data_IF_081042951811
#
_entry.id   IF_081042951811
#
_cell.length_a   1.000
_cell.length_b   1.000
_cell.length_c   1.000
_cell.angle_alpha   90.00
_cell.angle_beta   90.00
_cell.angle_gamma   90.00
#
_symmetry.space_group_name_H-M   'P 1'
#
loop_
_entity.id
_entity.type
_entity.pdbx_description
1 polymer ?
#
# COMPACT_ATOMS: atom_id res chain seq x y z
N UNK A 1 -2.99 -15.40 2.09
CA UNK A 1 -3.18 -17.20 1.21
C UNK A 1 -2.53 -17.43 -0.21
N UNK A 2 -2.49 -16.41 -1.32
CA UNK A 2 -1.87 -16.56 -2.25
C UNK A 2 0.34 -16.80 -2.15
N UNK A 3 0.26 -16.17 -0.68
CA UNK A 3 1.49 -16.65 -0.97
C UNK A 3 1.97 -18.12 -0.94
N UNK A 4 1.39 -19.17 -0.10
CA UNK A 4 1.62 -20.36 0.11
C UNK A 4 1.06 -21.59 -1.01
N UNK A 5 0.27 -21.08 -2.16
CA UNK A 5 -0.01 -21.28 -2.97
C UNK A 5 1.19 -21.46 -4.34
N UNK A 6 1.84 -19.94 -4.29
CA UNK A 6 2.94 -19.79 -5.01
C UNK A 6 4.70 -20.63 -4.67
N UNK A 7 5.17 -20.89 -5.93
CA UNK A 7 6.64 -21.43 -6.41
C UNK A 7 7.25 -20.64 -5.46
N UNK A 8 8.23 -21.60 -4.59
CA UNK A 8 9.28 -21.16 -3.66
C UNK A 8 10.04 -19.93 -4.83
N UNK A 9 10.34 -20.29 -6.21
CA UNK A 9 11.69 -20.12 -6.24
C UNK A 9 10.73 -18.72 -7.35
N UNK A 10 10.00 -18.56 -7.60
CA UNK A 10 9.05 -17.01 -8.53
C UNK A 10 8.19 -16.10 -7.67
N UNK A 11 8.07 -16.90 -6.50
CA UNK A 11 7.47 -15.49 -5.46
C UNK A 11 7.41 -13.96 -5.76
N UNK A 12 8.50 -13.54 -5.63
CA UNK A 12 8.48 -12.33 -5.78
C UNK A 12 8.04 -11.78 -7.22
N UNK A 13 7.93 -12.50 -8.25
CA UNK A 13 7.25 -12.25 -9.44
C UNK A 13 5.96 -12.53 -9.26
N UNK A 14 5.65 -13.48 -8.43
CA UNK A 14 3.77 -13.81 -8.53
C UNK A 14 3.49 -12.69 -7.59
N UNK A 15 4.36 -12.23 -6.37
CA UNK A 15 3.40 -10.82 -5.38
C UNK A 15 3.62 -9.47 -6.41
N UNK A 16 5.04 -9.72 -7.15
CA UNK A 16 4.99 -7.89 -7.36
C UNK A 16 4.29 -7.92 -9.25
N UNK A 17 3.36 -8.94 -9.82
CA UNK A 17 2.39 -8.65 -10.55
C UNK A 17 1.28 -8.93 -9.88
N UNK A 18 1.12 -8.84 -8.82
CA UNK A 18 -0.77 -8.94 -7.83
C UNK A 18 -0.32 -7.24 -7.42
N UNK A 19 0.85 -7.18 -7.04
CA UNK A 19 0.96 -5.53 -6.52
C UNK A 19 0.57 -4.64 -7.73
N UNK A 20 1.43 -4.77 -9.59
CA UNK A 20 1.08 -3.83 -10.18
C UNK A 20 -0.55 -3.74 -10.94
N UNK A 21 -1.34 -5.39 -10.60
CA UNK A 21 -2.63 -5.20 -10.92
C UNK A 21 -3.25 -3.92 -10.09
N UNK A 22 -3.36 -4.15 -8.64
CA UNK A 22 -3.91 -3.82 -7.66
C UNK A 22 -3.41 -2.30 -7.80
N UNK A 23 -2.49 -1.55 -7.96
CA UNK A 23 -1.64 -0.34 -8.18
C UNK A 23 -2.38 0.53 -8.95
N UNK A 24 -2.07 -0.76 -10.67
CA UNK A 24 -2.65 -0.18 -12.11
C UNK A 24 -4.23 0.38 -11.52
N UNK A 25 -5.47 -0.50 -10.98
CA UNK A 25 -6.67 0.03 -10.58
C UNK A 25 -6.93 0.74 -9.51
N UNK A 26 -6.12 0.94 -8.54
CA UNK A 26 -5.92 1.86 -7.71
C UNK A 26 -5.69 3.20 -7.98
N UNK A 27 -4.90 3.36 -9.06
CA UNK A 27 -4.51 4.65 -9.69
C UNK A 27 -5.17 5.92 -10.15
N UNK A 28 -6.29 4.97 -10.44
CA UNK A 28 -7.49 6.26 -11.26
C UNK A 28 -8.25 6.81 -10.01
N UNK A 29 -8.20 5.79 -8.52
CA UNK A 29 -9.18 6.38 -8.05
C UNK A 29 -8.72 7.89 -6.94
N UNK A 30 -7.75 8.17 -6.64
CA UNK A 30 -7.52 9.43 -6.14
C UNK A 30 -7.66 10.61 -7.36
N UNK A 31 -7.72 10.46 -8.43
CA UNK A 31 -8.01 11.66 -9.57
C UNK A 31 -9.34 11.50 -9.53
N UNK A 32 -10.49 10.35 -9.83
CA UNK A 32 -12.11 10.53 -9.39
C UNK A 32 -12.38 10.87 -8.06
N UNK A 33 -11.86 10.74 -7.04
CA UNK A 33 -12.03 11.26 -5.81
C UNK A 33 -12.10 12.86 -6.02
N UNK A 34 -10.62 13.26 -6.85
CA UNK A 34 -10.53 14.66 -6.55
C UNK A 34 -11.32 15.71 -7.47
N UNK A 35 -12.10 14.92 -8.70
CA UNK A 35 -12.85 15.11 -9.36
C UNK A 35 -14.20 15.77 -8.41
N UNK A 36 -14.58 14.31 -7.76
CA UNK A 36 -15.59 14.67 -7.35
C UNK A 36 -15.87 15.83 -6.11
N UNK A 37 -15.04 16.03 -5.70
CA UNK A 37 -14.78 17.05 -4.33
C UNK A 37 -14.32 18.09 -4.96
N UNK A 38 -14.51 18.43 -5.91
CA UNK A 38 -14.38 19.76 -6.22
C UNK A 38 -15.10 20.29 -7.52
N UNK A 39 -16.38 19.15 -7.82
CA UNK A 39 -17.71 19.85 -8.72
C UNK A 39 -18.34 19.21 -8.74
N UNK A 40 -18.73 17.96 -7.43
CA UNK A 40 -19.96 17.65 -6.63
C UNK A 40 -19.78 17.65 -5.20
N UNK A 41 -20.22 17.15 -4.27
CA UNK A 41 -20.43 17.39 -3.13
C UNK A 41 -19.64 16.06 -2.37
N UNK A 42 -19.22 16.05 -1.04
CA UNK A 42 -18.52 15.30 -0.30
C UNK A 42 -19.72 13.91 -0.24
N UNK A 43 -21.00 14.29 -0.29
CA UNK A 43 -22.03 13.52 -0.04
C UNK A 43 -22.20 12.20 -1.09
N UNK A 44 -21.81 13.01 -2.43
CA UNK A 44 -22.17 12.35 -3.96
C UNK A 44 -21.00 10.85 -3.86
N UNK A 45 -19.76 11.46 -3.59
CA UNK A 45 -18.48 11.17 -3.46
C UNK A 45 -18.81 9.64 -2.39
N UNK A 46 -19.27 10.12 -1.50
CA UNK A 46 -19.72 8.80 0.08
C UNK A 46 -20.64 8.03 -0.78
N UNK A 47 -21.96 8.26 -1.15
CA UNK A 47 -22.72 7.29 -2.04
C UNK A 47 -22.15 6.40 -3.22
N UNK A 48 -21.40 7.37 -4.27
CA UNK A 48 -20.55 6.91 -5.23
C UNK A 48 -19.67 5.44 -4.51
N UNK A 49 -18.84 6.14 -3.34
CA UNK A 49 -18.19 4.99 -2.78
C UNK A 49 -18.71 3.46 -2.39
N UNK A 50 -19.81 3.91 -1.41
CA UNK A 50 -21.00 2.90 -0.99
C UNK A 50 -21.36 1.75 -2.48
N UNK A 51 -21.81 2.60 -3.19
CA UNK A 51 -22.26 1.34 -4.53
C UNK A 51 -20.90 0.83 -4.91
N UNK A 52 -20.10 1.77 -5.15
CA UNK A 52 -18.28 0.74 -5.92
C UNK A 52 -18.55 -0.67 -4.64
N UNK A 53 -18.75 -0.28 -3.64
CA UNK A 53 -18.30 -1.51 -2.53
C UNK A 53 -19.61 -2.32 -2.49
N UNK A 54 -20.32 -2.05 -2.39
CA UNK A 54 -21.97 -2.92 -2.46
C UNK A 54 -21.56 -4.19 -3.76
N UNK A 55 -20.73 -3.38 -4.76
CA UNK A 55 -20.45 -4.30 -6.04
C UNK A 55 -19.70 -4.98 -5.93
N UNK A 56 -18.48 -3.96 -5.69
CA UNK A 56 -17.48 -5.37 -4.93
C UNK A 56 -17.54 -6.07 -3.71
N UNK A 57 -18.32 -6.21 -3.26
CA UNK A 57 -19.01 -7.52 -2.67
C UNK A 57 -19.42 -8.50 -3.18
N UNK A 58 -20.19 -8.32 -4.64
CA UNK A 58 -20.72 -9.16 -5.11
C UNK A 58 -20.40 -10.64 -4.82
N UNK A 59 -18.24 -10.79 -5.60
CA UNK A 59 -17.76 -11.68 -6.23
C UNK A 59 -17.99 -12.50 -4.77
N UNK A 60 -17.65 -12.27 -3.61
CA UNK A 60 -17.33 -13.06 -2.48
C UNK A 60 -18.34 -13.31 -1.75
N UNK A 61 -20.26 -13.32 -2.32
CA UNK A 61 -21.18 -14.35 -2.21
C UNK A 61 -20.69 -15.33 -3.09
N UNK A 62 -20.31 -15.56 -3.94
CA UNK A 62 -19.79 -16.92 -4.27
C UNK A 62 -19.00 -17.07 -4.43
N UNK A 63 -17.68 -16.78 -3.33
CA UNK A 63 -16.60 -17.91 -3.59
C UNK A 63 -17.07 -18.80 -2.16
N UNK A 64 -16.09 -19.58 -2.61
CA UNK A 64 -16.19 -20.94 -1.78
C UNK A 64 -15.07 -20.42 -0.80
N UNK A 65 -15.54 -20.96 0.43
CA UNK A 65 -14.53 -20.77 1.54
C UNK A 65 -13.80 -22.18 1.58
N UNK A 66 -12.23 -21.71 1.53
CA UNK A 66 -11.68 -22.40 2.18
C UNK A 66 -11.53 -23.30 3.29
N UNK A 67 -11.25 -24.28 3.70
CA UNK A 67 -11.15 -25.69 4.57
C UNK A 67 -10.14 -24.77 5.81
N UNK A 68 -11.07 -24.05 6.33
CA UNK A 68 -10.38 -23.40 7.71
C UNK A 68 -9.93 -24.49 8.61
N UNK A 69 -8.87 -24.32 8.93
CA UNK A 69 -7.89 -24.83 10.09
C UNK A 69 -8.28 -23.55 11.37
N UNK A 70 -9.47 -24.11 12.13
CA UNK A 70 -9.77 -23.82 13.10
C UNK A 70 -8.41 -22.81 14.15
N UNK A 71 -7.66 -21.93 13.90
CA UNK A 71 -6.88 -21.05 14.77
C UNK A 71 -7.35 -20.24 15.22
N UNK A 72 -7.47 -20.75 16.78
CA UNK A 72 -8.24 -19.82 18.04
C UNK A 72 -6.73 -19.20 18.07
N UNK A 73 -6.27 -17.93 18.24
CA UNK A 73 -5.34 -16.70 19.32
C UNK A 73 -6.00 -16.25 20.02
N UNK A 74 -5.25 -16.62 21.27
CA UNK A 74 -5.33 -16.35 22.77
C UNK A 74 -4.86 -14.69 22.72
N UNK A 75 -5.44 -13.67 23.01
CA UNK A 75 -4.34 -12.64 23.93
C UNK A 75 -3.34 -12.74 24.04
N UNK A 76 -2.93 -14.20 25.00
CA UNK A 76 -1.60 -14.25 25.54
C UNK A 76 -0.66 -14.85 24.29
N UNK A 77 -1.49 -15.52 22.92
CA UNK A 77 -0.47 -15.67 22.17
C UNK A 77 0.48 -14.47 21.47
N UNK A 78 -0.35 -13.23 21.55
CA UNK A 78 -0.06 -12.18 20.99
C UNK A 78 1.14 -11.70 21.85
N UNK A 79 1.18 -11.94 23.38
CA UNK A 79 2.08 -11.51 23.72
C UNK A 79 3.45 -12.60 23.53
N UNK A 80 3.10 -13.65 23.79
CA UNK A 80 4.25 -14.71 23.05
C UNK A 80 5.33 -14.73 22.23
N UNK A 81 4.17 -14.04 20.42
CA UNK A 81 4.66 -13.90 19.59
C UNK A 81 5.53 -12.20 19.46
N UNK A 82 4.86 -11.56 20.65
CA UNK A 82 5.79 -10.41 20.67
C UNK A 82 6.68 -10.26 21.27
N UNK A 83 7.17 -11.21 22.38
CA UNK A 83 8.22 -11.58 23.23
C UNK A 83 9.35 -12.55 22.68
N UNK A 84 8.81 -13.26 21.89
CA UNK A 84 9.89 -13.91 21.00
C UNK A 84 10.95 -12.81 19.71
N UNK A 85 10.29 -11.67 19.54
CA UNK A 85 11.08 -10.94 18.51
C UNK A 85 12.57 -10.24 19.32
N UNK A 86 12.96 -9.88 18.35
CA UNK A 86 14.16 -9.09 18.91
C UNK A 86 13.96 -7.75 19.23
N UNK A 87 14.51 -7.21 19.79
CA UNK A 87 14.37 -5.53 20.10
C UNK A 87 14.58 -4.59 18.59
N UNK A 88 15.69 -5.12 17.53
CA UNK A 88 15.17 -4.77 16.64
C UNK A 88 14.28 -4.65 15.27
N UNK A 89 13.47 -6.33 15.51
CA UNK A 89 12.19 -6.32 14.60
C UNK A 89 11.12 -5.53 15.62
N UNK A 90 10.50 -5.17 16.65
CA UNK A 90 9.95 -4.53 17.41
C UNK A 90 10.06 -3.43 16.76
N UNK A 91 11.58 -2.37 16.85
CA UNK A 91 11.90 -0.86 16.19
C UNK A 91 11.16 -0.63 14.97
N UNK A 92 11.80 -2.20 13.86
CA UNK A 92 11.27 -2.02 12.28
C UNK A 92 9.77 -2.36 12.21
N UNK A 93 9.16 -2.53 13.19
CA UNK A 93 7.91 -2.65 12.83
C UNK A 93 6.85 -1.12 13.14
N UNK A 94 7.44 -0.70 14.22
CA UNK A 94 6.77 0.40 15.06
C UNK A 94 7.17 1.62 13.71
N UNK A 95 8.83 1.47 13.44
CA UNK A 95 9.00 2.83 12.15
C UNK A 95 8.24 2.49 11.07
N UNK A 96 7.67 1.53 10.67
CA UNK A 96 6.70 0.77 9.46
C UNK A 96 5.61 1.65 9.83
N UNK A 97 5.17 1.52 10.86
CA UNK A 97 3.63 1.86 11.13
C UNK A 97 3.58 3.09 11.51
N UNK A 98 4.70 3.87 12.08
CA UNK A 98 4.68 5.54 11.95
C UNK A 98 4.97 6.22 10.30
N UNK A 99 5.65 5.47 9.64
CA UNK A 99 6.00 5.76 8.05
C UNK A 99 4.72 5.88 7.20
N UNK A 100 4.13 4.79 7.75
CA UNK A 100 2.23 4.87 7.11
C UNK A 100 1.39 5.69 7.33
N UNK A 101 1.64 6.17 8.77
CA UNK A 101 0.71 7.13 9.29
C UNK A 101 1.41 8.78 8.87
N UNK A 102 2.27 9.08 8.42
CA UNK A 102 2.87 9.99 8.27
C UNK A 102 2.45 10.13 6.49
N UNK A 103 2.81 9.02 5.81
CA UNK A 103 2.77 9.13 3.87
C UNK A 103 1.44 8.85 4.05
N UNK A 104 0.25 8.26 4.69
CA UNK A 104 -1.00 7.98 4.39
C UNK A 104 -2.19 9.38 4.58
N UNK A 105 -1.56 9.74 5.73
CA UNK A 105 -2.67 11.24 5.93
C UNK A 105 -1.61 12.30 5.95
N UNK A 106 -1.00 12.56 6.75
CA UNK A 106 -0.09 14.00 7.28
C UNK A 106 0.50 14.56 5.91
N UNK A 107 1.18 13.52 4.96
CA UNK A 107 2.01 14.15 3.74
C UNK A 107 0.77 14.21 2.57
N UNK A 108 -0.34 13.87 2.66
CA UNK A 108 -1.22 14.15 1.42
C UNK A 108 -1.80 15.58 1.54
N UNK A 109 -2.18 15.75 3.19
CA UNK A 109 -2.55 17.33 4.03
C UNK A 109 -2.07 18.05 3.20
N UNK A 110 -0.31 17.84 3.81
CA UNK A 110 0.52 19.22 3.33
C UNK A 110 0.55 19.35 1.62
N UNK A 111 0.74 18.49 0.65
CA UNK A 111 0.24 18.82 -0.17
C UNK A 111 -0.64 19.40 -1.19
N UNK A 112 -2.27 18.82 -0.13
CA UNK A 112 -2.84 19.44 -1.01
C UNK A 112 -2.70 21.18 -0.37
N UNK A 113 -2.38 21.62 0.79
CA UNK A 113 -2.52 22.99 1.43
C UNK A 113 -1.68 23.48 0.21
N UNK A 114 0.08 23.27 0.26
CA UNK A 114 0.88 23.55 -1.40
C UNK A 114 0.19 23.49 -2.28
N UNK A 115 -0.70 22.54 -2.98
CA UNK A 115 -1.56 22.89 -3.92
C UNK A 115 -2.49 23.95 -4.45
N UNK A 116 -2.85 24.77 -3.23
CA UNK A 116 -3.81 25.77 -3.38
C UNK A 116 -5.10 25.03 -2.80
N UNK A 117 -5.70 24.23 -1.87
CA UNK A 117 -6.88 23.57 -1.94
C UNK A 117 -7.49 22.77 -2.87
N UNK A 118 -6.55 22.48 -4.05
CA UNK A 118 -7.55 21.65 -5.06
C UNK A 118 -7.32 20.25 -5.21
N UNK A 119 -8.55 19.78 -4.74
CA UNK A 119 -8.68 18.03 -4.63
C UNK A 119 -8.30 17.82 -6.19
N UNK A 120 -8.53 18.32 -7.17
CA UNK A 120 -8.34 17.86 -8.86
C UNK A 120 -6.69 17.74 -8.74
N UNK A 121 -5.68 18.88 -8.56
CA UNK A 121 -4.39 18.82 -8.19
C UNK A 121 -4.39 17.30 -7.89
N UNK A 122 -4.52 17.46 -6.57
CA UNK A 122 -3.78 16.42 -5.42
C UNK A 122 -3.74 15.20 -5.73
N UNK A 123 -5.44 14.97 -6.98
CA UNK A 123 -5.27 13.92 -6.91
C UNK A 123 -4.69 12.97 -8.35
N UNK A 124 -4.31 14.13 -9.17
CA UNK A 124 -3.25 14.12 -10.27
C UNK A 124 -2.25 13.89 -9.99
N UNK A 125 -1.46 14.21 -9.02
CA UNK A 125 -0.52 13.92 -8.61
C UNK A 125 -0.29 12.48 -8.26
N UNK A 126 -1.38 12.18 -7.56
CA UNK A 126 -1.21 10.84 -6.67
C UNK A 126 -1.02 9.75 -7.83
N UNK A 127 -2.30 10.18 -8.66
CA UNK A 127 -2.51 8.73 -10.13
C UNK A 127 -1.51 8.95 -10.95
N UNK A 128 -0.52 10.10 -10.97
CA UNK A 128 0.82 9.88 -12.04
C UNK A 128 1.85 8.98 -10.95
N UNK A 129 1.56 9.37 -9.84
CA UNK A 129 3.18 8.51 -8.63
C UNK A 129 2.35 7.51 -8.89
N UNK A 130 1.79 7.08 -8.70
CA UNK A 130 0.71 5.46 -9.07
C UNK A 130 0.92 5.07 -9.93
N UNK A 131 1.28 5.52 -11.33
CA UNK A 131 1.42 5.03 -12.60
C UNK A 131 2.88 5.11 -12.62
N UNK A 132 4.01 5.66 -12.11
CA UNK A 132 5.17 5.72 -12.39
C UNK A 132 5.63 4.31 -11.62
N UNK A 133 5.25 4.12 -9.59
CA UNK A 133 5.37 3.29 -9.27
C UNK A 133 5.21 1.52 -9.63
N UNK A 134 3.61 1.87 -10.54
CA UNK A 134 3.65 0.50 -11.73
C UNK A 134 4.71 0.21 -12.26
N UNK A 135 5.38 1.22 -13.08
CA UNK A 135 7.00 1.03 -13.53
C UNK A 135 7.98 0.77 -13.20
N UNK A 136 8.58 0.84 -11.95
CA UNK A 136 9.22 0.52 -10.85
C UNK A 136 9.20 -0.58 -10.20
N UNK A 137 7.98 -0.96 -10.05
CA UNK A 137 7.44 -2.58 -9.47
C UNK A 137 7.62 -3.36 -10.54
N UNK A 138 7.13 -3.09 -11.49
CA UNK A 138 7.47 -4.21 -13.00
C UNK A 138 8.87 -4.55 -13.46
N UNK A 139 9.97 -3.71 -13.02
CA UNK A 139 11.28 -3.89 -13.88
C UNK A 139 11.73 -4.18 -11.92
N UNK A 140 11.56 -3.79 -11.03
CA UNK A 140 12.13 -4.38 -9.78
C UNK A 140 11.69 -5.93 -9.28
N UNK A 141 10.78 -6.24 -9.58
CA UNK A 141 10.33 -7.37 -9.56
C UNK A 141 10.71 -9.03 -9.74
N UNK A 142 11.69 -8.99 -11.36
CA UNK A 142 12.25 -9.89 -11.47
C UNK A 142 13.45 -9.68 -10.64
N UNK A 143 14.37 -8.37 -10.50
CA UNK A 143 15.56 -7.59 -9.79
C UNK A 143 15.89 -8.64 -8.56
N UNK A 144 14.43 -8.64 -7.45
CA UNK A 144 13.91 -8.94 -6.43
C UNK A 144 14.58 -10.74 -6.17
N UNK A 145 13.95 -11.30 -7.37
CA UNK A 145 14.25 -12.60 -7.29
C UNK A 145 15.41 -13.24 -7.89
N UNK A 146 16.05 -12.39 -8.36
CA UNK A 146 17.59 -12.50 -9.23
C UNK A 146 18.62 -12.34 -7.93
N UNK A 147 18.22 -11.60 -6.53
CA UNK A 147 19.05 -10.99 -6.14
C UNK A 147 18.98 -11.58 -4.40
N UNK A 148 19.81 -11.73 -3.73
CA UNK A 148 19.81 -12.20 -2.31
C UNK A 148 19.01 -11.09 -1.03
N UNK A 149 18.11 -11.59 -0.53
CA UNK A 149 17.00 -10.67 -0.22
C UNK A 149 17.81 -9.45 0.97
N UNK A 150 19.13 -9.52 1.15
CA UNK A 150 20.00 -8.60 2.20
C UNK A 150 20.54 -7.74 1.42
N UNK A 151 20.81 -7.92 -0.09
CA UNK A 151 21.13 -7.08 -0.80
C UNK A 151 20.00 -6.08 -1.29
N UNK A 152 19.00 -6.70 -1.42
CA UNK A 152 17.71 -6.03 -2.13
C UNK A 152 17.64 -4.69 -0.83
N UNK A 153 17.25 -5.64 0.78
CA UNK A 153 16.99 -4.89 1.62
C UNK A 153 17.84 -3.79 2.37
N UNK A 154 19.26 -3.76 1.85
CA UNK A 154 20.41 -3.04 2.10
C UNK A 154 19.79 -1.50 1.24
N UNK A 155 19.34 -2.04 -0.32
CA UNK A 155 19.16 -0.73 -0.91
C UNK A 155 17.99 -0.43 -0.89
N UNK A 156 16.91 -1.27 -0.87
CA UNK A 156 15.48 -0.30 -0.21
C UNK A 156 15.88 0.93 0.89
N UNK A 157 16.80 -0.03 1.77
CA UNK A 157 16.81 0.91 2.95
C UNK A 157 17.55 2.48 3.07
N UNK A 158 18.51 2.23 1.95
CA UNK A 158 19.04 3.75 1.43
C UNK A 158 17.90 4.56 1.09
N UNK A 159 17.33 4.21 -0.11
CA UNK A 159 16.24 4.57 -1.12
C UNK A 159 15.51 5.24 -0.40
N UNK A 160 14.69 4.41 0.66
CA UNK A 160 14.26 5.21 1.74
C UNK A 160 14.48 5.85 2.39
N UNK A 161 15.58 6.28 3.08
CA UNK A 161 16.22 7.17 3.99
C UNK A 161 16.56 8.73 3.13
N UNK A 162 17.17 8.40 1.81
CA UNK A 162 17.50 9.61 0.94
C UNK A 162 15.63 9.82 1.01
N UNK A 163 14.66 9.56 0.39
CA UNK A 163 13.61 9.72 0.32
C UNK A 163 13.27 10.65 1.76
N UNK A 164 13.29 10.12 3.11
CA UNK A 164 12.88 10.92 3.75
C UNK A 164 13.71 11.87 4.30
N UNK A 165 14.84 11.74 3.99
CA UNK A 165 15.98 13.01 3.81
C UNK A 165 15.39 14.56 3.14
N UNK A 166 14.76 14.36 1.57
CA UNK A 166 14.45 15.03 0.74
C UNK A 166 13.22 15.63 0.77
N UNK A 167 12.22 14.90 1.48
CA UNK A 167 10.91 14.96 2.02
C UNK A 167 11.17 16.29 3.56
N UNK A 168 12.45 16.21 4.47
CA UNK A 168 12.74 16.85 5.29
C UNK A 168 13.35 18.15 4.91
N UNK A 169 13.90 18.22 3.51
CA UNK A 169 14.39 19.89 3.29
C UNK A 169 13.11 20.02 2.20
N UNK A 170 12.08 20.01 1.88
CA UNK A 170 11.09 20.45 1.19
C UNK A 170 10.14 21.26 2.12
N UNK A 171 10.00 20.99 3.55
CA UNK A 171 9.14 21.65 4.46
C UNK A 171 9.88 22.49 5.31
#
# INVERSE_FOLDING_TARGET
ELSSQGSSKHRGAEIGTLQVIITLVSSISPFIGGVFLDYLSYNELLIFSLCILCVGFIPFLFAQDPPIKKFSLKFSDYKKIFSKYPGSDKTGFFSEGAEFVVSAYFWPIIIFVLLGNSFIKLGLIFTVAALISVVFITFFKSYVDSHSKKKVLGIITKVMSFNWFLRGIML
#
